data_IF_754050654631
#
_entry.id   IF_754050654631
#
_cell.length_a   1.000
_cell.length_b   1.000
_cell.length_c   1.000
_cell.angle_alpha   90.00
_cell.angle_beta   90.00
_cell.angle_gamma   90.00
#
_symmetry.space_group_name_H-M   'P 1'
#
loop_
_entity.id
_entity.type
_entity.pdbx_description
1 polymer ?
#
# COMPACT_ATOMS: atom_id res chain seq x y z
N UNK A 1 -2.38 11.65 13.36
CA UNK A 1 -3.81 11.45 13.31
C UNK A 1 -5.03 12.21 13.13
N UNK A 2 -6.04 11.63 12.43
CA UNK A 2 -7.23 12.29 12.33
C UNK A 2 -8.72 11.59 12.47
N UNK A 3 -9.67 12.24 12.76
CA UNK A 3 -10.77 12.09 12.85
C UNK A 3 -11.36 11.75 12.17
N UNK A 4 -11.83 10.61 11.59
CA UNK A 4 -12.63 9.91 10.44
C UNK A 4 -13.59 11.63 9.51
N UNK A 5 -14.12 12.69 10.53
CA UNK A 5 -14.69 13.93 9.72
C UNK A 5 -13.56 14.12 9.26
N UNK A 6 -12.38 14.87 9.53
CA UNK A 6 -11.06 15.20 9.22
C UNK A 6 -10.60 15.00 8.13
N UNK A 7 -10.81 13.49 8.47
CA UNK A 7 -10.43 12.93 7.00
C UNK A 7 -11.67 13.01 5.85
N UNK A 8 -12.68 12.72 6.06
CA UNK A 8 -13.64 13.16 5.01
C UNK A 8 -13.06 14.72 4.47
N UNK A 9 -13.33 15.73 5.45
CA UNK A 9 -13.20 17.27 4.59
C UNK A 9 -11.90 17.45 4.37
N UNK A 10 -10.91 16.33 4.47
CA UNK A 10 -9.28 16.51 3.57
C UNK A 10 -9.78 15.79 2.39
N UNK A 11 -10.75 14.62 2.35
CA UNK A 11 -11.10 13.76 0.77
C UNK A 11 -11.99 14.73 -0.23
N UNK A 12 -12.76 15.82 0.67
CA UNK A 12 -13.55 16.47 -0.09
C UNK A 12 -12.84 17.89 -0.54
N UNK A 13 -11.73 18.52 0.27
CA UNK A 13 -11.00 19.35 0.27
C UNK A 13 -10.28 19.07 -0.87
N UNK A 14 -9.70 18.02 -1.36
CA UNK A 14 -8.70 17.47 -2.63
C UNK A 14 -9.62 16.62 -3.56
N UNK A 15 -10.85 16.62 -3.78
CA UNK A 15 -11.59 16.51 -4.55
C UNK A 15 -11.25 15.05 -5.30
N UNK A 16 -11.07 14.09 -3.66
CA UNK A 16 -10.91 12.80 -4.00
C UNK A 16 -12.31 11.59 -3.16
N UNK A 17 -12.55 11.13 -4.35
CA UNK A 17 -14.38 10.58 -4.26
C UNK A 17 -15.16 11.42 -4.32
N UNK A 18 -16.49 11.31 -4.19
CA UNK A 18 -17.60 11.86 -3.81
C UNK A 18 -18.38 12.06 -2.92
N UNK A 19 -19.80 11.91 -2.70
CA UNK A 19 -20.16 12.06 -0.87
C UNK A 19 -20.72 10.30 -1.09
N UNK A 20 -20.77 9.59 -1.63
CA UNK A 20 -21.21 8.55 -1.75
C UNK A 20 -19.99 7.28 -2.23
N UNK A 21 -18.82 7.84 -2.31
CA UNK A 21 -17.59 6.57 -2.27
C UNK A 21 -16.44 6.89 -1.21
N UNK A 22 -16.60 8.12 -0.63
CA UNK A 22 -15.45 8.41 0.00
C UNK A 22 -15.71 7.58 1.95
N UNK A 23 -16.82 6.88 2.03
CA UNK A 23 -17.56 6.15 3.10
C UNK A 23 -16.47 4.82 2.90
N UNK A 24 -16.74 4.53 1.75
CA UNK A 24 -16.12 3.41 1.39
C UNK A 24 -14.84 3.41 0.98
N UNK A 25 -14.18 4.44 0.48
CA UNK A 25 -12.28 4.59 1.18
C UNK A 25 -11.97 4.17 1.95
N UNK A 26 -12.88 5.05 3.35
CA UNK A 26 -12.66 5.02 4.43
C UNK A 26 -12.80 3.44 5.27
N UNK A 27 -13.59 2.92 4.81
CA UNK A 27 -14.01 1.27 5.14
C UNK A 27 -12.82 0.52 4.86
N UNK A 28 -12.51 0.67 3.34
CA UNK A 28 -11.58 -0.18 2.79
C UNK A 28 -9.83 -0.29 2.97
N UNK A 29 -9.53 0.98 3.80
CA UNK A 29 -8.04 1.07 4.59
C UNK A 29 -8.52 0.46 6.17
N UNK A 30 -9.62 0.54 6.51
CA UNK A 30 -10.11 0.23 7.98
C UNK A 30 -9.47 -1.63 7.50
N UNK A 31 -10.81 -2.16 6.43
CA UNK A 31 -10.54 -3.57 6.40
C UNK A 31 -9.65 -3.94 6.25
N UNK A 32 -8.66 -3.17 5.54
CA UNK A 32 -7.12 -4.25 5.29
C UNK A 32 -6.60 -3.84 6.08
N UNK A 33 -6.68 -3.00 7.37
CA UNK A 33 -6.06 -3.08 8.48
C UNK A 33 -4.65 -2.13 7.88
N UNK A 34 -5.04 -1.12 7.23
CA UNK A 34 -3.87 -0.24 7.24
C UNK A 34 -4.20 0.98 8.02
N UNK A 35 -5.39 1.50 8.86
CA UNK A 35 -5.45 2.40 10.02
C UNK A 35 -6.46 1.48 10.28
N UNK A 36 -6.12 1.74 12.45
CA UNK A 36 -7.04 1.33 13.57
C UNK A 36 -7.91 2.31 13.61
N UNK A 37 -9.07 2.41 13.77
CA UNK A 37 -10.08 2.75 14.91
C UNK A 37 -9.82 3.05 16.36
N UNK A 38 -8.62 4.06 16.85
CA UNK A 38 -8.97 4.64 18.06
C UNK A 38 -10.02 5.45 18.88
N UNK A 39 -9.59 6.08 19.65
CA UNK A 39 -10.87 6.50 21.00
C UNK A 39 -11.49 7.73 20.00
N UNK A 40 -12.34 7.72 20.20
CA UNK A 40 -13.17 9.09 19.73
C UNK A 40 -13.14 8.79 18.35
N UNK A 41 -13.51 7.60 17.50
CA UNK A 41 -13.08 7.64 16.14
C UNK A 41 -11.88 7.96 14.98
N UNK A 42 -10.52 8.31 16.12
CA UNK A 42 -9.79 8.85 15.19
C UNK A 42 -8.91 7.17 14.50
N UNK A 43 -8.56 7.86 13.32
CA UNK A 43 -8.18 6.65 12.12
C UNK A 43 -6.84 6.41 12.80
N UNK A 44 -6.19 5.50 13.14
CA UNK A 44 -4.40 5.80 13.57
C UNK A 44 -3.80 4.94 12.84
N UNK A 45 -2.84 5.34 11.92
CA UNK A 45 -1.97 4.41 11.31
C UNK A 45 -1.51 3.20 11.67
N UNK A 46 -1.50 1.71 10.90
CA UNK A 46 -0.70 0.70 11.43
C UNK A 46 0.42 1.34 10.93
N UNK A 47 1.46 0.11 11.50
CA UNK A 47 3.29 -0.11 10.97
C UNK A 47 2.96 -0.30 9.71
N UNK A 48 2.08 -0.93 8.99
CA UNK A 48 1.48 -1.92 7.50
C UNK A 48 1.38 -0.71 7.26
N UNK A 49 0.39 0.61 7.30
CA UNK A 49 -0.10 1.34 6.85
C UNK A 49 0.97 2.46 6.05
N UNK A 50 1.74 2.73 7.00
CA UNK A 50 2.83 3.90 7.09
C UNK A 50 4.14 3.29 6.03
N UNK A 51 4.52 1.76 6.35
CA UNK A 51 5.33 1.45 5.68
C UNK A 51 4.87 1.40 4.25
N UNK A 52 3.80 1.56 3.57
CA UNK A 52 3.23 0.65 2.59
C UNK A 52 3.07 2.49 1.79
N UNK A 53 2.56 3.27 2.29
CA UNK A 53 2.92 4.90 2.32
C UNK A 53 4.24 5.35 1.59
N UNK A 54 5.11 5.44 2.86
CA UNK A 54 6.49 5.63 2.16
C UNK A 54 7.40 4.66 1.19
N UNK A 55 6.66 3.52 0.69
CA UNK A 55 7.32 2.42 -0.12
C UNK A 55 7.20 3.39 -1.58
N UNK A 56 5.46 3.57 -0.98
CA UNK A 56 4.93 4.41 -3.04
C UNK A 56 5.58 5.45 -2.47
N UNK A 57 5.62 6.30 -1.88
CA UNK A 57 6.31 7.96 -2.31
C UNK A 57 7.36 7.94 -2.46
N UNK A 58 8.42 7.04 -1.92
CA UNK A 58 10.13 6.51 -2.51
C UNK A 58 10.23 6.26 -3.37
N UNK A 59 8.83 5.47 -4.68
CA UNK A 59 9.14 4.96 -5.66
C UNK A 59 8.57 5.93 -6.56
N UNK A 60 7.49 6.14 -6.43
CA UNK A 60 6.93 7.40 -7.03
C UNK A 60 5.59 8.49 -6.10
N UNK A 61 5.83 9.78 -5.77
CA UNK A 61 5.02 10.52 -4.65
C UNK A 61 3.76 11.32 -5.41
N UNK A 62 4.02 10.44 -6.36
CA UNK A 62 2.26 10.66 -7.29
C UNK A 62 1.64 9.46 -7.01
N UNK A 63 1.55 8.66 -6.60
CA UNK A 63 1.13 7.23 -6.13
C UNK A 63 0.13 7.67 -4.61
N UNK A 64 1.11 8.54 -3.90
CA UNK A 64 0.00 8.90 -2.66
C UNK A 64 -0.62 10.18 -2.38
N UNK A 65 0.47 11.31 -3.50
CA UNK A 65 -0.80 12.46 -3.52
C UNK A 65 -1.79 12.43 -4.19
N UNK A 66 -2.93 13.36 -3.69
CA UNK A 66 -3.92 13.43 -4.49
C UNK A 66 -4.22 13.68 -5.51
N UNK A 67 -3.57 15.07 -6.19
CA UNK A 67 -3.10 15.18 -7.50
C UNK A 67 -4.12 14.20 -8.80
N UNK A 68 -3.04 13.07 -8.62
CA UNK A 68 -3.33 12.27 -9.82
C UNK A 68 -4.49 11.55 -9.66
N UNK A 69 -5.50 11.62 -8.45
CA UNK A 69 -6.49 11.08 -8.70
C UNK A 69 -7.71 12.07 -8.79
N UNK A 70 -7.68 13.10 -8.40
CA UNK A 70 -8.35 14.48 -8.36
C UNK A 70 -8.66 14.70 -10.19
N UNK A 71 -7.41 14.82 -10.57
CA UNK A 71 -7.32 14.60 -12.23
C UNK A 71 -8.32 14.02 -12.99
N UNK A 72 -8.15 12.78 -12.30
CA UNK A 72 -8.98 11.47 -13.19
C UNK A 72 -10.73 11.82 -12.94
N UNK A 73 -10.98 12.54 -11.43
CA UNK A 73 -12.51 12.44 -11.09
C UNK A 73 -12.86 14.04 -11.90
N UNK A 74 -12.00 14.87 -12.49
CA UNK A 74 -12.37 15.90 -13.32
C UNK A 74 -12.66 14.95 -14.39
N UNK A 75 -11.92 14.34 -14.96
CA UNK A 75 -11.85 13.68 -16.26
C UNK A 75 -13.65 12.83 -16.33
N UNK A 76 -13.72 11.89 -15.07
CA UNK A 76 -15.24 11.56 -15.40
C UNK A 76 -16.08 12.46 -15.07
N UNK A 77 -15.95 13.76 -14.27
CA UNK A 77 -17.03 14.42 -14.54
C UNK A 77 -17.25 15.12 -15.79
N UNK A 78 -16.16 15.74 -16.60
CA UNK A 78 -16.41 16.22 -18.18
C UNK A 78 -17.34 14.80 -18.99
N UNK A 79 -16.85 13.65 -18.89
CA UNK A 79 -17.63 12.72 -19.47
C UNK A 79 -19.17 12.40 -19.02
N UNK A 80 -19.42 12.81 -17.91
CA UNK A 80 -20.81 12.68 -17.02
C UNK A 80 -21.50 14.22 -17.38
N UNK A 81 -20.89 14.99 -18.01
CA UNK A 81 -21.54 16.16 -18.92
C UNK A 81 -21.67 16.33 -20.35
N UNK A 82 -20.75 15.07 -20.87
CA UNK A 82 -20.34 15.28 -22.27
C UNK A 82 -19.71 16.51 -22.91
N UNK A 83 -18.64 16.53 -21.87
CA UNK A 83 -17.89 17.47 -22.61
C UNK A 83 -16.67 16.86 -22.84
N UNK A 84 -16.20 15.17 -22.17
CA UNK A 84 -15.24 14.11 -23.04
C UNK A 84 -16.05 13.08 -23.38
N UNK A 85 -14.96 12.53 -24.50
CA UNK A 85 -14.98 11.35 -24.80
C UNK A 85 -14.70 10.11 -23.58
N UNK A 86 -15.46 9.33 -23.93
CA UNK A 86 -15.16 8.07 -22.77
C UNK A 86 -13.84 7.52 -23.35
N UNK A 87 -13.97 7.26 -24.46
CA UNK A 87 -12.77 6.45 -24.70
C UNK A 87 -11.20 6.93 -24.69
N UNK A 88 -11.26 8.09 -25.40
CA UNK A 88 -9.95 8.74 -25.04
C UNK A 88 -9.30 9.36 -23.57
N UNK A 89 -10.64 9.32 -22.34
CA UNK A 89 -9.94 9.21 -21.42
C UNK A 89 -9.83 7.85 -20.56
N UNK A 90 -9.88 7.06 -21.12
CA UNK A 90 -9.98 5.59 -20.56
C UNK A 90 -8.60 5.25 -21.50
N UNK A 91 -8.02 5.67 -22.84
CA UNK A 91 -6.95 5.21 -22.95
C UNK A 91 -5.80 6.04 -22.44
N UNK A 92 -6.19 7.22 -21.94
CA UNK A 92 -5.34 8.41 -21.43
C UNK A 92 -4.79 7.72 -20.36
N UNK A 93 -5.73 7.26 -19.43
CA UNK A 93 -5.17 7.08 -17.99
C UNK A 93 -4.91 5.88 -17.81
N UNK A 94 -5.37 4.89 -18.57
CA UNK A 94 -4.65 3.41 -18.87
C UNK A 94 -3.71 3.42 -18.79
N UNK A 95 -2.58 4.40 -20.36
CA UNK A 95 -1.49 4.44 -20.38
C UNK A 95 -0.81 5.42 -19.70
N UNK A 96 -1.04 6.15 -18.76
CA UNK A 96 -0.53 7.05 -17.36
C UNK A 96 -0.24 5.54 -16.30
N UNK A 97 -1.27 5.36 -16.18
CA UNK A 97 -0.68 3.76 -15.00
C UNK A 97 -0.35 3.08 -15.78
N UNK A 98 -0.24 2.62 -16.95
CA UNK A 98 0.94 1.67 -17.24
C UNK A 98 2.40 1.75 -16.77
N UNK A 99 2.28 3.28 -17.79
CA UNK A 99 4.42 3.77 -17.22
C UNK A 99 4.51 3.70 -15.78
N UNK A 100 3.47 4.53 -14.82
CA UNK A 100 3.43 4.09 -13.47
C UNK A 100 3.81 2.60 -13.14
N UNK A 101 2.76 1.80 -13.57
CA UNK A 101 3.50 0.63 -13.12
C UNK A 101 4.77 -0.01 -13.58
N UNK A 102 5.66 0.18 -14.42
CA UNK A 102 6.53 -0.31 -15.19
C UNK A 102 7.49 0.69 -14.54
N UNK A 103 7.48 1.87 -13.85
CA UNK A 103 8.56 2.35 -13.16
C UNK A 103 8.53 1.69 -11.70
N UNK A 104 6.96 1.06 -11.23
CA UNK A 104 7.20 0.56 -10.13
C UNK A 104 8.11 -0.39 -9.90
N UNK A 105 7.61 -1.32 -10.71
CA UNK A 105 8.20 -2.30 -11.22
C UNK A 105 9.82 -2.22 -11.02
N UNK A 106 10.51 -1.68 -11.99
CA UNK A 106 11.34 -1.57 -11.90
C UNK A 106 12.31 -0.52 -10.87
N UNK A 107 11.32 -0.04 -10.01
CA UNK A 107 11.70 0.37 -8.47
C UNK A 107 11.49 -0.37 -7.35
N UNK A 108 10.89 -1.39 -7.11
CA UNK A 108 10.24 -2.57 -6.28
C UNK A 108 10.91 -2.66 -5.18
N UNK A 109 12.51 -2.82 -5.76
CA UNK A 109 13.65 -2.99 -4.32
C UNK A 109 13.72 -2.16 -3.27
N UNK A 110 12.86 -0.63 -3.46
CA UNK A 110 12.76 0.52 -2.51
C UNK A 110 12.07 0.15 -1.77
N UNK A 111 10.74 -0.44 -1.96
CA UNK A 111 9.77 -0.75 -1.39
C UNK A 111 10.46 -1.90 -0.53
N UNK A 112 10.85 -2.95 -1.06
CA UNK A 112 11.38 -4.77 -0.26
C UNK A 112 12.23 -3.84 0.98
N UNK A 113 13.42 -2.71 0.73
CA UNK A 113 13.99 -2.43 1.13
C UNK A 113 13.49 -2.27 3.06
N UNK A 114 11.89 -1.35 3.26
CA UNK A 114 11.56 -0.80 3.60
C UNK A 114 10.63 -2.04 4.48
N UNK A 115 10.24 -2.48 3.23
CA UNK A 115 9.45 -3.82 4.19
C UNK A 115 10.52 -4.53 5.06
N UNK A 116 11.91 -5.07 4.76
CA UNK A 116 12.64 -5.99 5.58
C UNK A 116 13.03 -5.44 6.95
N UNK A 117 13.03 -3.99 6.68
CA UNK A 117 13.59 -3.42 8.00
C UNK A 117 12.39 -3.21 9.10
N UNK A 118 10.90 -3.15 8.40
CA UNK A 118 9.64 -2.95 9.82
C UNK A 118 9.01 -4.33 10.02
N UNK A 119 9.58 -5.30 8.73
CA UNK A 119 8.74 -6.50 8.80
C UNK A 119 10.18 -7.34 8.64
N UNK A 120 10.71 -7.78 9.95
CA UNK A 120 11.17 -9.03 9.68
C UNK A 120 10.66 -10.25 8.92
N UNK A 121 11.23 -10.54 8.28
CA UNK A 121 10.52 -11.46 7.59
C UNK A 121 10.40 -12.62 7.92
N UNK A 122 9.25 -13.63 8.30
CA UNK A 122 9.33 -15.22 8.95
C UNK A 122 10.83 -15.79 8.33
N UNK A 123 11.65 -15.35 7.55
CA UNK A 123 12.62 -16.15 7.18
C UNK A 123 13.40 -15.43 8.62
N UNK A 124 13.82 -14.17 9.44
CA UNK A 124 14.59 -14.16 10.33
C UNK A 124 13.76 -14.41 11.89
N UNK A 125 13.02 -15.07 12.00
CA UNK A 125 12.48 -15.54 13.22
C UNK A 125 13.65 -16.47 13.64
N UNK A 126 13.87 -17.19 12.76
CA UNK A 126 14.83 -18.17 13.05
C UNK A 126 16.39 -16.95 13.13
N UNK A 127 16.78 -17.11 14.85
CA UNK A 127 18.14 -17.01 15.46
C UNK A 127 19.29 -18.17 14.74
N UNK A 128 19.89 -17.13 14.33
CA UNK A 128 21.02 -18.23 13.83
C UNK A 128 21.39 -19.65 14.58
N UNK A 129 20.99 -20.85 14.96
CA UNK A 129 21.25 -21.57 15.57
C UNK A 129 22.31 -22.37 15.21
N UNK A 130 22.18 -23.54 14.19
CA UNK A 130 23.10 -23.83 13.66
C UNK A 130 23.07 -24.19 12.17
N UNK A 131 24.31 -24.18 11.30
CA UNK A 131 24.44 -24.49 9.85
C UNK A 131 23.96 -26.08 9.19
N UNK A 132 23.89 -26.31 8.31
CA UNK A 132 23.58 -27.44 7.82
C UNK A 132 25.24 -27.96 8.07
N UNK A 133 25.18 -29.46 7.72
CA UNK A 133 26.60 -30.13 8.00
C UNK A 133 27.12 -30.58 6.18
N UNK A 134 25.82 -30.52 5.09
CA UNK A 134 25.97 -30.76 4.15
C UNK A 134 26.43 -29.60 2.84
N UNK A 135 25.59 -28.59 2.98
CA UNK A 135 25.59 -27.46 2.26
C UNK A 135 25.92 -26.23 2.89
N UNK A 136 26.51 -26.00 4.61
CA UNK A 136 27.34 -25.04 5.26
C UNK A 136 26.30 -23.74 5.22
N UNK A 137 25.02 -24.04 5.15
CA UNK A 137 23.90 -22.83 5.40
C UNK A 137 23.13 -22.60 6.55
N UNK A 138 22.50 -21.47 6.76
CA UNK A 138 22.21 -21.86 8.36
C UNK A 138 20.89 -22.05 7.65
N UNK A 139 20.60 -22.67 9.04
CA UNK A 139 18.81 -23.65 8.75
C UNK A 139 17.79 -22.97 9.61
N UNK A 140 16.28 -23.02 9.16
CA UNK A 140 15.59 -22.45 9.71
C UNK A 140 15.03 -23.49 10.65
N UNK A 141 14.62 -22.61 11.70
CA UNK A 141 13.78 -23.33 12.81
C UNK A 141 12.54 -23.37 12.52
N UNK A 142 11.79 -24.22 13.22
CA UNK A 142 10.63 -24.43 13.09
C UNK A 142 10.08 -25.05 14.34
N UNK A 143 8.70 -23.75 14.82
CA UNK A 143 8.54 -23.79 16.07
C UNK A 143 7.47 -24.83 15.96
N UNK A 144 7.09 -25.42 15.27
CA UNK A 144 6.12 -26.27 15.38
C UNK A 144 6.38 -27.24 16.47
N UNK A 145 5.56 -27.99 17.59
CA UNK A 145 5.91 -28.74 18.33
C UNK A 145 6.38 -30.87 17.35
N UNK A 146 7.11 -31.09 17.47
CA UNK A 146 8.07 -31.08 18.08
C UNK A 146 9.29 -29.99 17.40
N UNK A 147 9.86 -28.84 18.29
CA UNK A 147 10.80 -27.98 17.71
C UNK A 147 11.75 -28.53 17.05
N UNK A 148 12.31 -28.18 15.25
CA UNK A 148 13.17 -28.76 14.88
C UNK A 148 13.81 -27.42 13.60
N UNK A 149 14.95 -27.92 13.80
CA UNK A 149 16.10 -27.20 12.72
C UNK A 149 15.66 -27.94 11.34
N UNK A 150 15.64 -27.22 10.16
CA UNK A 150 15.24 -27.53 8.44
C UNK A 150 16.28 -26.87 7.67
N UNK A 151 16.91 -27.28 6.49
CA UNK A 151 17.63 -27.37 5.43
C UNK A 151 16.62 -27.62 4.71
N UNK A 152 16.32 -26.11 3.76
CA UNK A 152 16.29 -26.08 2.26
C UNK A 152 16.37 -26.95 0.99
N UNK A 153 17.58 -27.45 1.34
CA UNK A 153 18.85 -28.29 0.48
C UNK A 153 18.93 -29.56 0.31
#
# INVERSE_FOLDING_TARGET
MYCDCQVITLMEKHGIGTDASIPVHINNICQRNYVNVGSGRRLVPTSLGVVLVHGYQKIDPELVLPTMRTAVEEQLNLIAIGQADFHAVLAHTAEIFRRKFQYFVRSIEAMDQLFEVSFSSLKTSGKALSRCGKCRRYMRYIQAKPARLHCSH
#
